data_IF_261177823342
#
_entry.id   IF_261177823342
#
_cell.length_a   1.000
_cell.length_b   1.000
_cell.length_c   1.000
_cell.angle_alpha   90.00
_cell.angle_beta   90.00
_cell.angle_gamma   90.00
#
_symmetry.space_group_name_H-M   'P 1'
#
loop_
_entity.id
_entity.type
_entity.pdbx_description
1 polymer ?
#
# COMPACT_ATOMS: atom_id res chain seq x y z
N UNK A 1 -2.33 10.16 13.03
CA UNK A 1 -1.48 10.38 12.21
C UNK A 1 -0.34 9.36 12.29
N UNK A 2 -0.96 8.06 11.78
CA UNK A 2 0.00 6.96 11.79
C UNK A 2 1.41 7.22 11.04
N UNK A 3 2.33 6.91 11.54
CA UNK A 3 4.06 7.53 10.45
C UNK A 3 3.98 6.92 9.03
N UNK A 4 4.42 7.81 8.40
CA UNK A 4 4.89 7.65 6.89
C UNK A 4 6.36 6.54 6.71
N UNK A 5 5.75 4.99 6.81
CA UNK A 5 6.57 4.10 6.77
C UNK A 5 7.35 4.14 5.28
N UNK A 6 6.97 4.77 4.61
CA UNK A 6 7.45 4.85 3.28
C UNK A 6 7.90 6.55 2.83
N UNK A 7 8.96 6.69 2.46
CA UNK A 7 9.24 8.17 1.92
C UNK A 7 8.47 7.95 0.56
N UNK A 8 8.88 9.23 -0.23
CA UNK A 8 8.39 8.97 -1.84
C UNK A 8 9.32 8.64 -2.55
N UNK A 9 10.79 8.71 -2.35
CA UNK A 9 11.89 8.06 -2.82
C UNK A 9 12.28 6.84 -2.38
N UNK A 10 11.56 6.34 -1.44
CA UNK A 10 11.45 5.07 -0.94
C UNK A 10 10.66 4.33 -1.95
N UNK A 11 9.68 4.91 -2.27
CA UNK A 11 8.61 3.88 -2.55
C UNK A 11 8.87 3.99 -4.40
N UNK A 12 9.86 5.12 -4.87
CA UNK A 12 10.05 4.68 -6.12
C UNK A 12 11.33 4.10 -6.60
N UNK A 13 12.25 3.80 -5.54
CA UNK A 13 13.06 2.62 -5.07
C UNK A 13 12.29 1.34 -5.20
N UNK A 14 11.39 1.37 -4.92
CA UNK A 14 10.73 -0.26 -4.58
C UNK A 14 10.29 -0.42 -5.42
N UNK A 15 8.94 0.77 -6.22
CA UNK A 15 8.63 0.33 -7.84
C UNK A 15 9.14 0.25 -9.01
N UNK A 16 10.81 1.09 -8.94
CA UNK A 16 11.47 0.72 -9.85
C UNK A 16 12.48 -0.23 -10.18
N UNK A 17 12.33 -0.94 -9.02
CA UNK A 17 12.83 -2.55 -8.61
C UNK A 17 14.77 -2.16 -8.79
N UNK A 18 14.82 -0.96 -8.11
CA UNK A 18 16.19 -0.81 -7.68
C UNK A 18 16.73 -0.83 -6.00
N UNK A 19 15.55 -1.66 -5.75
CA UNK A 19 15.23 -1.89 -4.32
C UNK A 19 14.80 -2.77 -3.26
N UNK A 20 14.26 -4.19 -3.19
CA UNK A 20 13.46 -4.45 -2.63
C UNK A 20 12.88 -4.03 -1.40
N UNK A 21 11.64 -4.74 -0.87
CA UNK A 21 11.03 -4.52 0.39
C UNK A 21 11.84 -5.13 1.22
N UNK A 22 11.74 -4.71 2.61
CA UNK A 22 11.98 -5.59 3.55
C UNK A 22 11.36 -6.29 4.08
N UNK A 23 11.87 -7.12 5.20
CA UNK A 23 10.71 -7.83 5.78
C UNK A 23 9.60 -7.22 6.82
N UNK A 24 10.25 -5.99 7.23
CA UNK A 24 9.56 -5.20 7.53
C UNK A 24 8.41 -4.87 7.12
N UNK A 25 9.51 -4.36 6.26
CA UNK A 25 8.01 -3.16 5.41
C UNK A 25 6.97 -4.23 4.32
N UNK A 26 7.17 -5.58 4.35
CA UNK A 26 6.38 -5.96 3.64
C UNK A 26 5.54 -6.80 4.35
N UNK A 27 6.06 -7.24 5.86
CA UNK A 27 5.18 -7.59 6.67
C UNK A 27 3.93 -6.47 7.47
N UNK A 28 4.09 -5.30 7.32
CA UNK A 28 3.63 -3.90 7.28
C UNK A 28 2.29 -3.88 6.19
N UNK A 29 3.28 -3.73 5.20
CA UNK A 29 2.12 -3.63 4.21
C UNK A 29 0.57 -5.11 3.98
N UNK A 30 1.06 -6.30 4.45
CA UNK A 30 0.47 -7.05 4.11
C UNK A 30 -0.05 -7.19 5.62
N UNK A 31 -0.23 -6.57 6.78
CA UNK A 31 -0.93 -6.43 7.55
C UNK A 31 -2.53 -5.24 7.57
N UNK A 32 -1.71 -4.29 7.29
CA UNK A 32 -2.25 -2.93 7.11
C UNK A 32 -2.89 -2.75 5.90
N UNK A 33 -2.46 -2.83 4.74
CA UNK A 33 -3.38 -3.49 3.38
C UNK A 33 -4.56 -3.61 3.21
N UNK A 34 -5.09 -5.09 3.86
CA UNK A 34 -6.55 -5.28 3.84
C UNK A 34 -7.21 -4.91 4.82
N UNK A 35 -6.72 -4.00 5.77
CA UNK A 35 -7.71 -3.67 6.87
C UNK A 35 -8.40 -2.41 5.70
N UNK A 36 -8.03 -1.95 4.61
CA UNK A 36 -9.16 -0.73 4.38
C UNK A 36 -10.41 -1.25 3.33
N UNK A 37 -11.29 -0.88 3.44
CA UNK A 37 -12.64 -1.40 3.20
C UNK A 37 -12.56 -0.99 1.45
N UNK A 38 -11.41 -0.34 1.06
CA UNK A 38 -11.46 -0.44 -0.14
C UNK A 38 -10.39 -0.99 -1.19
N UNK A 39 -9.73 -1.62 -0.47
CA UNK A 39 -8.81 -3.19 -0.72
C UNK A 39 -9.93 -4.70 -0.99
N UNK A 40 -9.36 -4.70 -2.44
CA UNK A 40 -10.16 -6.30 -3.08
C UNK A 40 -9.75 -7.33 -2.82
N UNK A 41 -8.50 -7.28 -2.52
CA UNK A 41 -7.35 -8.30 -2.32
C UNK A 41 -7.12 -8.96 -1.15
N UNK A 42 -7.21 -10.34 -1.26
CA UNK A 42 -7.12 -11.00 0.10
C UNK A 42 -5.71 -10.92 0.65
N UNK A 43 -5.28 -11.12 1.90
CA UNK A 43 -3.88 -11.30 2.60
C UNK A 43 -3.18 -12.25 1.54
N UNK A 44 -3.76 -13.59 1.01
CA UNK A 44 -3.00 -14.51 0.32
C UNK A 44 -2.62 -14.13 -0.89
N UNK A 45 -3.43 -13.04 -1.37
CA UNK A 45 -3.10 -12.62 -2.99
C UNK A 45 -2.12 -11.69 -2.69
N UNK A 46 -2.31 -10.88 -2.05
CA UNK A 46 -1.16 -9.42 -1.58
C UNK A 46 0.07 -10.32 -1.13
N UNK A 47 0.43 -11.49 -0.14
CA UNK A 47 1.57 -11.99 0.04
C UNK A 47 2.22 -12.88 -0.89
N UNK A 48 1.64 -13.48 -2.30
CA UNK A 48 2.21 -13.72 -3.47
C UNK A 48 2.61 -12.80 -4.50
N UNK A 49 2.29 -11.35 -4.43
CA UNK A 49 2.52 -10.53 -5.33
C UNK A 49 4.08 -10.48 -5.08
N UNK A 50 4.87 -9.64 -6.35
CA UNK A 50 6.21 -9.02 -5.81
C UNK A 50 6.12 -7.63 -5.05
N UNK A 51 7.27 -7.77 -4.53
CA UNK A 51 7.27 -6.32 -4.00
C UNK A 51 6.67 -4.53 -4.58
N UNK A 52 7.59 -4.64 -5.72
CA UNK A 52 7.04 -3.80 -6.98
C UNK A 52 5.18 -3.97 -6.71
N UNK A 53 4.14 -4.70 -6.89
CA UNK A 53 3.54 -4.69 -7.02
C UNK A 53 2.97 -5.12 -5.83
N UNK A 54 3.22 -5.28 -5.02
CA UNK A 54 2.48 -5.10 -3.44
C UNK A 54 2.55 -3.49 -2.95
N UNK A 55 3.82 -3.30 -3.24
CA UNK A 55 3.66 -1.58 -3.09
C UNK A 55 2.62 -0.37 -4.03
N UNK A 56 2.04 -0.98 -4.94
CA UNK A 56 1.33 -0.55 -6.10
C UNK A 56 0.23 -0.53 -5.21
N UNK A 57 -0.13 -1.55 -5.12
CA UNK A 57 -1.47 -2.19 -4.64
C UNK A 57 -1.57 -1.20 -3.44
N UNK A 58 -0.65 -1.83 -2.34
CA UNK A 58 -0.95 -0.97 -1.19
C UNK A 58 -1.38 0.86 -1.44
N UNK A 59 -0.18 1.54 -2.09
CA UNK A 59 -0.63 3.37 -2.37
C UNK A 59 -1.77 2.92 -2.75
N UNK A 60 -2.28 1.93 -4.03
CA UNK A 60 -3.62 2.78 -5.07
C UNK A 60 -4.94 2.58 -4.01
N UNK A 61 -4.74 1.23 -3.11
CA UNK A 61 -6.15 1.32 -1.97
C UNK A 61 -5.63 2.66 -0.67
N UNK A 62 -4.66 3.07 -0.43
CA UNK A 62 -4.35 4.40 0.25
C UNK A 62 -4.93 5.76 -0.34
N UNK A 63 -4.78 5.37 -1.60
CA UNK A 63 -4.92 6.79 -2.83
C UNK A 63 -6.79 6.55 -2.64
N UNK A 64 -7.06 5.56 -2.32
CA UNK A 64 -8.88 5.27 -2.72
C UNK A 64 -9.04 5.61 -1.50
N UNK A 65 -8.61 5.24 -0.23
CA UNK A 65 -8.95 5.63 0.84
C UNK A 65 -9.02 7.64 0.95
N UNK A 66 -8.02 7.78 1.35
CA UNK A 66 -7.98 9.23 1.03
C UNK A 66 -8.69 10.02 0.56
N UNK A 67 -9.42 9.61 -1.12
CA UNK A 67 -10.42 9.61 -2.06
C UNK A 67 -11.70 9.90 -1.24
N UNK A 68 -11.66 9.09 -0.64
CA UNK A 68 -13.07 8.18 -0.10
C UNK A 68 -13.34 9.84 1.27
N UNK A 69 -12.51 9.48 2.19
CA UNK A 69 -12.37 10.26 3.14
C UNK A 69 -12.36 12.00 2.97
N UNK A 70 -11.82 12.62 1.87
CA UNK A 70 -11.45 13.98 1.42
C UNK A 70 -12.87 14.43 0.40
N UNK A 71 -13.78 13.20 0.10
CA UNK A 71 -14.94 13.64 -0.92
C UNK A 71 -15.91 13.57 0.15
N UNK A 72 -15.93 14.47 1.01
CA UNK A 72 -17.08 14.80 1.69
C UNK A 72 -17.91 15.81 1.15
N UNK A 73 -19.39 15.04 0.43
CA UNK A 73 -19.50 15.62 -0.86
C UNK A 73 -20.32 14.46 -2.24
N UNK A 74 -19.76 13.69 -2.04
CA UNK A 74 -20.34 12.46 -3.08
C UNK A 74 -21.05 11.37 -1.64
N UNK A 75 -22.34 11.81 -1.75
CA UNK A 75 -23.38 11.18 -1.60
C UNK A 75 -24.47 12.53 -0.73
#
# INVERSE_FOLDING_TARGET
MKADHFTDERIDDIRSGRSPLTAEERAFLLEDTPSFEECSYTKAELAAMPDADLMSAAYGVWADYVRCMYCVGCK
#
